data_IF_390387401722
#
_entry.id   IF_390387401722
#
_cell.length_a   1.000
_cell.length_b   1.000
_cell.length_c   1.000
_cell.angle_alpha   90.00
_cell.angle_beta   90.00
_cell.angle_gamma   90.00
#
_symmetry.space_group_name_H-M   'P 1'
#
loop_
_entity.id
_entity.type
_entity.pdbx_description
1 polymer ?
#
# COMPACT_ATOMS: atom_id res chain seq x y z
N UNK A 1 4.65 14.74 0.79
CA UNK A 1 3.65 14.10 1.38
C UNK A 1 3.55 12.84 0.69
N UNK A 2 3.58 12.01 -0.62
CA UNK A 2 2.96 11.31 -0.95
C UNK A 2 4.01 9.82 -0.71
N UNK A 3 5.66 10.36 -0.46
CA UNK A 3 6.84 9.60 -0.16
C UNK A 3 6.19 9.10 1.25
N UNK A 4 6.02 9.75 2.07
CA UNK A 4 6.12 9.68 4.13
C UNK A 4 4.60 8.52 3.79
N UNK A 5 3.56 8.92 3.48
CA UNK A 5 2.52 7.84 3.34
C UNK A 5 3.01 6.74 2.85
N UNK A 6 4.13 6.40 2.02
CA UNK A 6 4.23 4.97 1.41
C UNK A 6 5.14 4.14 2.51
N UNK A 7 6.04 5.56 3.13
CA UNK A 7 6.92 5.03 4.16
C UNK A 7 6.30 4.54 5.68
N UNK A 8 5.11 5.29 5.69
CA UNK A 8 4.62 4.84 7.05
C UNK A 8 3.53 3.70 7.08
N UNK A 9 3.62 2.87 6.19
CA UNK A 9 3.01 1.62 5.51
C UNK A 9 3.55 0.79 6.99
N UNK A 10 4.97 0.71 6.71
CA UNK A 10 5.96 -0.35 7.32
C UNK A 10 5.58 -0.14 8.48
N UNK A 11 5.77 1.03 9.47
CA UNK A 11 5.75 1.17 11.21
C UNK A 11 4.00 0.73 11.18
N UNK A 12 3.14 1.05 10.36
CA UNK A 12 1.09 0.89 10.61
C UNK A 12 1.45 -0.61 10.64
N UNK A 13 2.02 -1.47 9.69
CA UNK A 13 1.76 -2.97 9.14
C UNK A 13 2.43 -3.52 10.95
N UNK A 14 3.27 -3.08 11.20
CA UNK A 14 3.83 -3.91 12.21
C UNK A 14 3.36 -3.70 13.61
N UNK A 15 2.66 -2.00 13.81
CA UNK A 15 2.13 -1.96 14.63
C UNK A 15 0.65 -2.61 14.73
N UNK A 16 -0.52 -2.99 13.55
CA UNK A 16 -1.37 -3.84 13.45
C UNK A 16 -0.69 -5.13 13.76
N UNK A 17 0.28 -5.53 12.87
CA UNK A 17 0.76 -7.15 13.80
C UNK A 17 0.82 -7.21 14.95
N UNK A 18 1.74 -6.49 15.34
CA UNK A 18 1.74 -5.99 17.02
C UNK A 18 0.21 -6.10 18.22
N UNK A 19 -0.35 -4.98 17.25
CA UNK A 19 -1.98 -5.41 17.91
C UNK A 19 -2.65 -7.06 18.33
N UNK A 20 -2.40 -7.50 17.01
CA UNK A 20 -2.86 -8.39 16.74
C UNK A 20 -2.26 -9.53 17.73
N UNK A 21 -1.14 -9.68 17.81
CA UNK A 21 -0.47 -10.44 18.84
C UNK A 21 -1.26 -9.85 20.35
N UNK A 22 -0.95 -8.75 20.72
CA UNK A 22 -1.15 -8.00 21.93
C UNK A 22 -2.82 -8.59 22.15
N UNK A 23 -3.74 -8.40 21.62
CA UNK A 23 -5.17 -8.61 21.23
C UNK A 23 -5.65 -9.86 20.39
N UNK A 24 -5.71 -10.79 20.58
CA UNK A 24 -6.23 -12.05 19.78
C UNK A 24 -7.46 -12.00 19.55
N UNK A 25 -8.46 -12.04 20.16
CA UNK A 25 -9.68 -11.96 20.64
C UNK A 25 -10.04 -10.78 19.38
N UNK A 26 -9.14 -9.46 19.15
CA UNK A 26 -9.84 -8.73 18.16
C UNK A 26 -8.83 -8.94 16.97
N UNK A 27 -8.27 -9.14 17.19
CA UNK A 27 -7.21 -9.33 15.71
C UNK A 27 -8.06 -9.40 14.42
N UNK A 28 -9.13 -10.53 14.93
CA UNK A 28 -9.73 -10.13 13.28
C UNK A 28 -10.36 -8.90 12.16
N UNK A 29 -10.75 -8.13 13.55
CA UNK A 29 -11.35 -6.75 13.07
C UNK A 29 -10.29 -5.59 12.73
N UNK A 30 -9.20 -5.77 13.54
CA UNK A 30 -7.64 -5.12 13.01
C UNK A 30 -7.26 -5.33 11.76
N UNK A 31 -6.87 -7.21 11.66
CA UNK A 31 -6.43 -7.54 10.56
C UNK A 31 -6.51 -6.77 9.11
N UNK A 32 -7.80 -6.04 8.44
CA UNK A 32 -7.99 -6.04 7.44
C UNK A 32 -7.96 -4.26 7.27
N UNK A 33 -7.38 -3.87 7.97
CA UNK A 33 -6.75 -2.26 8.04
C UNK A 33 -5.63 -2.11 7.76
N UNK A 34 -4.82 -3.31 7.88
CA UNK A 34 -3.55 -3.86 6.85
C UNK A 34 -3.65 -3.80 5.67
N UNK A 35 -4.08 -4.59 4.63
CA UNK A 35 -4.76 -4.53 3.85
C UNK A 35 -5.14 -3.36 3.13
N UNK A 36 -6.02 -2.64 3.78
CA UNK A 36 -6.70 -1.39 3.73
C UNK A 36 -5.41 -0.33 3.23
N UNK A 37 -4.32 -0.40 4.67
CA UNK A 37 -3.35 0.49 4.48
C UNK A 37 -2.36 0.66 3.18
N UNK A 38 -1.74 -0.93 2.65
CA UNK A 38 -1.11 -1.60 1.78
C UNK A 38 -1.87 -0.67 0.27
N UNK A 39 -3.19 -0.64 0.53
CA UNK A 39 -4.15 -0.45 -1.15
C UNK A 39 -3.78 1.66 -1.00
N UNK A 40 -3.64 2.00 -0.31
CA UNK A 40 -3.72 3.42 0.25
C UNK A 40 -1.95 3.72 -0.33
N UNK A 41 -1.14 3.00 0.05
CA UNK A 41 0.19 3.42 0.26
C UNK A 41 0.37 2.69 -1.42
N UNK A 42 -0.71 1.94 -1.81
CA UNK A 42 -0.13 1.84 -3.75
C UNK A 42 -0.88 2.66 -4.57
N UNK A 43 -1.82 3.45 -4.00
CA UNK A 43 -2.56 4.86 -4.80
C UNK A 43 -1.92 5.77 -4.13
N UNK A 44 -1.10 5.96 -3.67
CA UNK A 44 0.49 7.05 -3.34
C UNK A 44 1.61 6.99 -4.04
N UNK A 45 2.00 5.53 -4.23
CA UNK A 45 3.19 4.98 -5.57
C UNK A 45 2.60 5.57 -6.50
N UNK A 46 1.48 5.31 -6.95
CA UNK A 46 0.83 5.51 -8.45
C UNK A 46 0.82 7.16 -8.09
N UNK A 47 0.44 7.94 -7.82
CA UNK A 47 0.13 9.02 -7.97
C UNK A 47 1.85 9.64 -8.19
N UNK A 48 2.83 9.26 -7.07
CA UNK A 48 4.01 9.89 -6.92
C UNK A 48 4.67 9.72 -8.55
N UNK A 49 4.62 8.29 -9.19
CA UNK A 49 4.82 7.83 -10.55
C UNK A 49 4.29 9.32 -11.67
N UNK A 50 2.81 9.29 -11.31
CA UNK A 50 2.48 10.34 -11.84
C UNK A 50 2.65 11.73 -12.08
N UNK A 51 2.96 12.03 -11.02
CA UNK A 51 4.53 13.11 -10.63
C UNK A 51 5.49 13.02 -10.73
N UNK A 52 6.56 12.28 -10.72
CA UNK A 52 7.59 12.06 -11.52
C UNK A 52 7.79 11.75 -13.25
N UNK A 53 6.48 11.40 -14.01
CA UNK A 53 6.40 11.43 -15.32
C UNK A 53 6.18 12.85 -16.13
N UNK A 54 5.52 14.00 -15.33
CA UNK A 54 4.85 15.61 -15.24
C UNK A 54 6.32 16.20 -15.15
N UNK A 55 7.12 15.80 -14.53
CA UNK A 55 8.52 16.74 -14.00
C UNK A 55 9.43 16.97 -14.74
N UNK A 56 9.34 15.03 -15.90
CA UNK A 56 10.41 14.80 -16.60
C UNK A 56 10.25 15.57 -17.99
N UNK A 57 8.85 15.83 -18.05
CA UNK A 57 8.45 16.55 -19.35
C UNK A 57 7.61 17.99 -19.08
N UNK A 58 8.24 18.86 -18.70
CA UNK A 58 7.59 20.26 -18.29
C UNK A 58 6.47 20.97 -19.81
N UNK A 59 6.98 20.63 -21.29
CA UNK A 59 6.75 21.11 -22.25
C UNK A 59 5.39 20.34 -22.78
N UNK A 60 5.43 19.04 -22.03
CA UNK A 60 4.07 18.67 -22.49
C UNK A 60 2.92 18.23 -22.26
N UNK A 61 1.99 18.93 -21.96
CA UNK A 61 0.71 18.86 -21.16
C UNK A 61 -0.27 17.66 -21.32
N UNK A 62 0.88 16.29 -21.85
CA UNK A 62 0.28 14.64 -21.64
C UNK A 62 -0.28 14.37 -20.14
N UNK A 63 -2.07 14.00 -19.82
CA UNK A 63 -1.83 13.40 -19.03
C UNK A 63 -0.78 12.25 -19.13
N UNK A 64 -0.34 12.23 -17.81
CA UNK A 64 0.13 10.66 -17.43
C UNK A 64 -0.34 9.49 -17.87
N UNK A 65 -1.80 9.34 -17.82
CA UNK A 65 -2.80 8.46 -17.93
C UNK A 65 -4.15 8.63 -17.83
N UNK A 66 -5.00 7.58 -18.91
CA UNK A 66 -6.20 8.26 -19.46
C UNK A 66 -7.24 7.95 -18.09
N UNK A 67 -8.24 8.64 -17.72
CA UNK A 67 -9.33 8.58 -16.43
C UNK A 67 -9.64 7.21 -16.42
N UNK A 68 -9.99 6.50 -17.72
CA UNK A 68 -9.99 4.92 -17.36
C UNK A 68 -9.18 4.27 -16.37
N UNK A 69 -7.70 4.11 -16.68
CA UNK A 69 -6.63 3.56 -16.47
C UNK A 69 -6.36 4.28 -14.90
N UNK A 70 -6.67 5.31 -14.25
CA UNK A 70 -6.36 6.17 -13.23
C UNK A 70 -7.74 5.39 -12.33
N UNK A 71 -9.27 5.07 -12.58
CA UNK A 71 -9.92 4.92 -12.09
C UNK A 71 -10.13 2.95 -11.97
N UNK A 72 -9.51 2.71 -12.94
CA UNK A 72 -9.02 1.06 -12.63
C UNK A 72 -8.02 0.97 -11.17
N UNK A 73 -6.79 1.71 -11.18
CA UNK A 73 -6.06 1.97 -9.87
C UNK A 73 -6.43 2.24 -8.89
N UNK A 74 -7.29 2.69 -8.45
CA UNK A 74 -8.04 3.55 -7.52
C UNK A 74 -9.14 2.94 -7.18
N UNK A 75 -9.71 1.92 -7.42
CA UNK A 75 -10.66 0.54 -7.70
C UNK A 75 -9.92 -0.32 -6.25
N UNK A 76 -8.81 -0.03 -6.08
CA UNK A 76 -8.12 -1.20 -5.04
C UNK A 76 -8.32 -0.24 -3.85
N UNK A 77 -8.28 0.80 -3.26
CA UNK A 77 -8.16 1.09 -2.18
C UNK A 77 -10.11 1.61 -1.47
N UNK A 78 -10.76 1.39 -2.78
CA UNK A 78 -12.11 1.37 -2.04
C UNK A 78 -12.91 0.36 -1.91
N UNK A 79 -12.36 -0.94 -3.33
CA UNK A 79 -12.70 -2.39 -2.94
C UNK A 79 -12.30 -2.48 -1.57
N UNK A 80 -10.71 -2.60 -1.09
CA UNK A 80 -10.52 -2.72 0.17
C UNK A 80 -11.38 -2.08 1.07
N UNK A 81 -11.65 -1.03 0.93
CA UNK A 81 -12.74 -0.47 2.20
C UNK A 81 -13.79 -1.24 2.76
N UNK A 82 -14.29 -1.53 1.39
CA UNK A 82 -15.60 -2.40 1.84
C UNK A 82 -14.95 -4.12 2.13
N UNK A 83 -13.83 -4.27 1.48
CA UNK A 83 -14.02 -5.77 2.48
C UNK A 83 -13.36 -5.54 3.59
N UNK A 84 -12.88 -4.21 4.16
CA UNK A 84 -12.90 -3.89 5.96
C UNK A 84 -14.68 -4.49 6.23
N UNK A 85 -15.24 -3.47 5.92
CA UNK A 85 -16.74 -3.25 6.26
C UNK A 85 -17.35 -4.75 6.30
N UNK A 86 -16.77 -5.42 5.13
CA UNK A 86 -17.54 -6.93 4.97
C UNK A 86 -16.97 -7.65 5.99
N UNK A 87 -15.73 -7.63 6.41
CA UNK A 87 -15.15 -8.16 7.20
C UNK A 87 -15.58 -8.03 8.68
N UNK A 88 -15.84 -6.43 8.81
CA UNK A 88 -16.72 -6.58 10.60
C UNK A 88 -17.74 -7.07 10.83
N UNK A 89 -18.82 -7.06 9.46
CA UNK A 89 -20.33 -7.49 9.56
C UNK A 89 -19.89 -9.23 9.45
N UNK A 90 -19.50 -9.65 9.03
CA UNK A 90 -19.54 -11.01 8.78
C UNK A 90 -18.47 -11.80 9.95
N UNK A 91 -17.82 -11.37 10.79
CA UNK A 91 -17.43 -11.69 11.82
C UNK A 91 -18.43 -11.28 12.75
N UNK A 92 -19.40 -10.03 13.24
CA UNK A 92 -20.08 -9.48 13.77
C UNK A 92 -21.80 -10.32 13.73
N UNK A 93 -21.76 -11.48 12.75
CA UNK A 93 -22.68 -12.41 12.91
C UNK A 93 -21.97 -14.02 12.35
N UNK A 94 -20.76 -13.99 12.74
CA UNK A 94 -20.07 -15.75 13.19
C UNK A 94 -20.09 -15.91 11.69
N UNK A 95 -20.00 -15.24 10.84
CA UNK A 95 -19.83 -15.90 9.38
C UNK A 95 -18.53 -16.08 9.41
N UNK A 96 -17.79 -15.26 9.49
CA UNK A 96 -16.34 -15.26 9.28
C UNK A 96 -15.40 -16.25 10.17
N UNK A 97 -14.16 -17.19 9.43
CA UNK A 97 -13.89 -17.78 10.51
C UNK A 97 -12.16 -17.81 10.16
N UNK A 98 -11.67 -17.17 11.24
CA UNK A 98 -10.15 -16.99 10.80
C UNK A 98 -9.26 -17.93 10.57
N UNK A 99 -9.27 -19.39 11.60
CA UNK A 99 -8.77 -20.68 11.45
C UNK A 99 -8.86 -21.55 9.90
N UNK A 100 -10.67 -21.28 9.66
CA UNK A 100 -10.58 -22.15 8.56
C UNK A 100 -11.30 -21.33 7.36
N UNK A 101 -10.51 -22.23 6.10
CA UNK A 101 -10.59 -21.47 4.35
C UNK A 101 -11.64 -22.59 3.75
N UNK A 102 -12.70 -22.53 4.21
CA UNK A 102 -14.01 -23.24 3.66
C UNK A 102 -14.62 -22.32 3.08
N UNK A 103 -15.46 -23.23 1.54
CA UNK A 103 -16.45 -22.14 0.86
C UNK A 103 -17.55 -21.63 1.54
N UNK A 104 -17.92 -21.62 2.56
CA UNK A 104 -19.16 -21.78 3.65
C UNK A 104 -18.69 -20.14 4.09
N UNK A 105 -17.73 -19.80 4.37
CA UNK A 105 -17.22 -19.06 5.74
C UNK A 105 -16.80 -17.80 4.63
N UNK A 106 -17.14 -16.47 4.89
CA UNK A 106 -16.90 -15.41 4.25
C UNK A 106 -15.27 -15.09 3.99
N UNK A 107 -14.33 -15.64 5.23
CA UNK A 107 -13.04 -15.44 4.69
C UNK A 107 -12.56 -15.54 3.51
N UNK A 108 -13.05 -16.79 2.79
CA UNK A 108 -12.22 -17.18 1.33
C UNK A 108 -12.98 -16.10 0.10
N UNK A 109 -13.95 -15.34 0.49
CA UNK A 109 -14.57 -14.67 -0.73
C UNK A 109 -14.26 -13.06 -0.48
N UNK A 110 -13.40 -12.99 0.75
CA UNK A 110 -12.85 -11.71 1.28
C UNK A 110 -11.37 -11.88 0.14
N UNK A 111 -10.74 -12.92 0.77
CA UNK A 111 -9.89 -13.11 0.01
C UNK A 111 -9.47 -13.24 -1.40
N UNK A 112 -10.65 -13.87 -2.28
CA UNK A 112 -11.01 -14.06 -3.76
C UNK A 112 -11.22 -12.55 -3.92
N UNK A 113 -11.68 -11.27 -3.29
CA UNK A 113 -12.13 -10.09 -3.25
C UNK A 113 -10.77 -9.43 -3.35
N UNK A 114 -10.09 -9.60 -1.95
CA UNK A 114 -8.72 -9.07 -2.18
C UNK A 114 -7.54 -9.23 -3.66
N UNK A 115 -7.39 -10.65 -3.93
CA UNK A 115 -6.07 -11.18 -4.77
C UNK A 115 -6.69 -10.70 -6.09
N UNK A 116 -7.93 -11.03 -6.61
CA UNK A 116 -8.38 -10.17 -7.72
C UNK A 116 -8.50 -8.55 -7.79
N UNK A 117 -8.98 -7.77 -6.81
CA UNK A 117 -8.48 -6.45 -6.60
C UNK A 117 -6.96 -5.90 -7.43
N UNK A 118 -6.12 -6.80 -5.81
CA UNK A 118 -4.99 -6.79 -6.38
C UNK A 118 -4.34 -6.93 -8.08
N UNK A 119 -4.62 -7.92 -8.06
CA UNK A 119 -4.14 -8.10 -9.70
C UNK A 119 -4.57 -7.32 -10.69
N UNK A 120 -6.02 -7.20 -10.75
CA UNK A 120 -6.54 -5.84 -11.87
C UNK A 120 -5.61 -4.42 -11.62
N UNK A 121 -5.37 -3.95 -10.10
CA UNK A 121 -4.86 -3.16 -9.98
C UNK A 121 -3.26 -2.64 -10.71
N UNK A 122 -2.35 -3.82 -11.10
CA UNK A 122 -1.18 -4.31 -10.73
C UNK A 122 -0.96 -4.27 -12.45
N UNK A 123 -1.99 -5.51 -13.07
CA UNK A 123 -2.14 -5.41 -14.28
C UNK A 123 -2.00 -3.83 -15.14
N UNK A 124 -2.94 -3.07 -14.77
CA UNK A 124 -2.95 -2.20 -15.26
C UNK A 124 -1.95 -0.95 -15.23
N UNK A 125 -0.92 -1.18 -13.63
CA UNK A 125 0.08 -0.02 -13.59
C UNK A 125 1.11 -0.73 -14.20
N UNK A 126 1.73 -1.85 -14.60
CA UNK A 126 2.41 -2.98 -14.67
C UNK A 126 2.83 -2.17 -16.44
N UNK A 127 1.72 -2.08 -17.56
CA UNK A 127 2.05 -1.65 -18.98
C UNK A 127 2.39 -0.17 -18.80
N UNK A 128 1.71 0.46 -17.80
CA UNK A 128 1.53 2.10 -17.54
C UNK A 128 3.40 2.29 -17.75
N UNK A 129 3.92 1.65 -16.26
CA UNK A 129 5.06 1.33 -15.44
C UNK A 129 6.21 1.73 -17.21
N UNK A 130 6.09 0.31 -17.37
CA UNK A 130 6.96 -0.18 -18.82
C UNK A 130 6.92 0.83 -20.06
N UNK A 131 5.62 1.70 -20.12
CA UNK A 131 5.70 2.47 -21.27
C UNK A 131 6.68 3.82 -20.60
N UNK A 132 6.29 4.44 -19.54
CA UNK A 132 7.12 5.61 -18.99
C UNK A 132 8.47 5.30 -18.75
N UNK A 133 9.07 4.08 -18.71
CA UNK A 133 10.09 3.37 -17.80
C UNK A 133 11.46 4.32 -18.26
N UNK A 134 11.67 4.43 -19.63
CA UNK A 134 12.76 4.70 -19.96
C UNK A 134 13.27 6.26 -20.08
N UNK A 135 11.89 7.41 -19.74
CA UNK A 135 11.80 8.74 -19.31
C UNK A 135 11.59 8.29 -17.56
N UNK A 136 11.33 7.85 -17.12
CA UNK A 136 11.55 7.52 -15.66
C UNK A 136 13.34 7.01 -15.38
N UNK A 137 14.08 6.73 -16.38
CA UNK A 137 15.30 6.10 -16.60
C UNK A 137 16.31 7.36 -15.93
N UNK A 138 15.77 8.43 -17.27
CA UNK A 138 16.79 9.34 -17.61
C UNK A 138 17.10 10.68 -15.99
N UNK A 139 15.76 9.83 -15.22
CA UNK A 139 15.56 11.47 -13.87
C UNK A 139 16.84 10.33 -12.71
N UNK A 140 17.33 11.03 -12.12
CA UNK A 140 18.35 10.80 -10.83
C UNK A 140 17.54 9.98 -9.93
N UNK A 141 17.00 8.83 -10.12
CA UNK A 141 16.13 8.09 -8.98
C UNK A 141 17.06 7.43 -8.47
N UNK A 142 17.22 7.24 -7.25
CA UNK A 142 18.52 6.35 -6.74
C UNK A 142 18.13 5.12 -7.12
N UNK A 143 16.97 4.34 -7.46
CA UNK A 143 16.63 3.17 -7.30
C UNK A 143 15.34 3.07 -9.19
N UNK A 144 15.71 1.70 -9.59
CA UNK A 144 14.84 1.66 -10.42
C UNK A 144 13.21 1.35 -9.87
N UNK A 145 12.29 2.01 -10.64
CA UNK A 145 10.80 1.72 -10.32
C UNK A 145 10.18 0.34 -10.09
N UNK A 146 11.19 -0.30 -10.58
CA UNK A 146 10.45 -1.68 -10.45
C UNK A 146 11.04 -2.36 -9.18
N UNK A 147 11.88 -2.23 -8.55
CA UNK A 147 12.45 -2.58 -7.59
C UNK A 147 11.49 -1.95 -6.44
N UNK A 148 11.16 -0.60 -6.57
CA UNK A 148 10.36 -0.14 -5.72
C UNK A 148 9.08 -1.11 -5.69
N UNK A 149 8.48 -0.98 -6.84
CA UNK A 149 6.79 -1.81 -6.61
C UNK A 149 7.22 -3.35 -5.84
N UNK A 150 8.77 -4.07 -6.49
CA UNK A 150 8.84 -5.29 -5.64
C UNK A 150 9.14 -4.88 -4.26
N UNK A 151 9.60 -3.78 -3.56
CA UNK A 151 10.00 -3.68 -2.33
C UNK A 151 8.71 -3.23 -1.90
N UNK A 152 7.64 -2.93 -2.52
CA UNK A 152 6.37 -2.79 -2.00
C UNK A 152 6.07 -3.98 -1.89
N UNK A 153 5.44 -4.84 -2.87
CA UNK A 153 5.05 -5.77 -3.28
C UNK A 153 5.23 -7.21 -2.68
N UNK A 154 6.60 -6.83 -2.24
CA UNK A 154 7.56 -8.31 -1.94
C UNK A 154 7.01 -9.23 -0.53
N UNK A 155 6.93 -8.09 0.74
CA UNK A 155 6.29 -8.28 1.55
C UNK A 155 4.75 -9.74 1.32
N UNK A 156 3.75 -9.07 0.69
CA UNK A 156 2.65 -9.91 0.38
C UNK A 156 3.37 -11.29 -0.68
N UNK A 157 4.10 -11.16 -1.68
CA UNK A 157 4.88 -12.61 -1.99
C UNK A 157 5.54 -13.20 -0.80
N UNK A 158 5.92 -12.77 -0.29
CA UNK A 158 6.90 -13.34 1.22
C UNK A 158 5.55 -14.13 1.78
N UNK A 159 4.77 -13.06 2.27
CA UNK A 159 3.72 -14.21 2.61
C UNK A 159 2.61 -15.03 2.16
N UNK A 160 2.78 -15.17 0.96
CA UNK A 160 2.00 -16.07 0.03
C UNK A 160 3.31 -17.37 0.48
N UNK A 161 4.22 -17.25 -0.05
CA UNK A 161 5.81 -18.29 0.06
C UNK A 161 5.30 -18.72 1.28
N UNK A 162 5.41 -17.98 2.44
CA UNK A 162 5.03 -18.49 3.71
C UNK A 162 4.14 -19.45 4.83
N UNK A 163 2.83 -19.35 4.11
CA UNK A 163 1.33 -20.12 3.75
C UNK A 163 2.05 -21.07 3.00
N UNK A 164 2.31 -20.96 1.96
CA UNK A 164 2.81 -22.77 0.71
C UNK A 164 3.76 -23.69 1.66
N UNK A 165 4.60 -22.83 2.47
CA UNK A 165 5.27 -23.47 3.33
C UNK A 165 4.59 -24.10 4.10
N UNK A 166 3.93 -23.62 5.21
CA UNK A 166 2.95 -23.75 6.25
C UNK A 166 2.23 -24.84 5.71
N UNK A 167 1.28 -24.70 4.53
CA UNK A 167 0.42 -25.57 4.25
C UNK A 167 1.31 -27.23 3.48
N UNK A 168 1.95 -26.83 3.47
CA UNK A 168 3.10 -28.28 2.75
C UNK A 168 3.98 -28.95 4.56
N UNK A 169 4.20 -28.21 5.69
CA UNK A 169 4.68 -28.56 6.72
C UNK A 169 3.81 -28.93 7.58
N UNK A 170 2.77 -28.48 7.85
CA UNK A 170 1.42 -28.96 8.77
C UNK A 170 1.36 -30.32 8.66
N UNK A 171 1.25 -31.05 8.07
CA UNK A 171 0.67 -32.61 8.14
C UNK A 171 2.03 -33.04 8.27
N UNK A 172 3.32 -32.73 8.09
CA UNK A 172 4.24 -33.66 8.67
C UNK A 172 4.81 -33.32 10.02
N UNK A 173 4.62 -32.60 10.79
CA UNK A 173 4.44 -31.84 12.29
C UNK A 173 3.26 -33.11 12.89
N UNK A 174 3.65 -34.21 13.67
CA UNK A 174 2.69 -34.89 14.05
C UNK A 174 2.81 -33.83 15.60
N UNK A 175 1.24 -33.93 15.56
CA UNK A 175 0.48 -32.76 17.08
C UNK A 175 0.75 -33.35 18.03
N UNK A 176 1.68 -32.68 18.55
CA UNK A 176 2.12 -32.69 20.14
C UNK A 176 1.42 -31.72 20.56
N UNK A 177 0.50 -32.64 21.95
CA UNK A 177 -0.46 -31.94 22.90
C UNK A 177 -0.34 -30.61 23.42
N UNK A 178 0.74 -29.94 22.85
CA UNK A 178 0.79 -28.29 23.42
C UNK A 178 0.51 -27.21 22.24
N UNK A 179 0.87 -28.22 20.84
CA UNK A 179 0.38 -26.60 19.78
C UNK A 179 -1.14 -27.06 19.18
N UNK A 180 -2.52 -26.35 19.51
CA UNK A 180 -3.69 -26.27 19.27
C UNK A 180 -3.08 -25.60 17.60
N UNK A 181 -3.92 -26.19 16.57
CA UNK A 181 -4.08 -26.09 15.07
C UNK A 181 -4.38 -24.53 14.35
N UNK A 182 -4.82 -23.89 15.62
CA UNK A 182 -4.63 -22.18 15.48
C UNK A 182 -3.51 -21.85 15.73
N UNK A 183 -2.98 -21.99 16.52
CA UNK A 183 -1.10 -21.14 16.46
C UNK A 183 -0.38 -21.24 15.27
N UNK A 184 -0.11 -22.84 14.86
CA UNK A 184 0.19 -23.41 13.66
C UNK A 184 -0.28 -21.83 11.87
N UNK A 185 -1.39 -22.60 11.69
CA UNK A 185 -2.15 -21.41 10.93
C UNK A 185 -2.45 -20.11 11.09
N UNK A 186 -2.60 -19.30 12.35
CA UNK A 186 -2.90 -18.48 12.18
C UNK A 186 -1.47 -17.42 12.92
N UNK A 187 -0.95 -17.93 14.51
CA UNK A 187 -0.48 -17.39 14.99
C UNK A 187 1.03 -16.78 14.76
N UNK A 188 1.56 -18.02 14.35
CA UNK A 188 3.06 -18.69 14.17
C UNK A 188 3.40 -17.59 12.55
N UNK A 189 2.58 -17.69 11.66
CA UNK A 189 3.07 -17.20 10.44
C UNK A 189 2.77 -15.44 10.46
N UNK A 190 1.64 -14.97 11.77
CA UNK A 190 2.12 -13.67 11.61
C UNK A 190 3.04 -13.14 12.83
N UNK A 191 3.66 -13.91 13.93
CA UNK A 191 4.83 -13.70 14.08
C UNK A 191 6.12 -13.46 13.45
N UNK A 192 6.32 -14.34 11.91
CA UNK A 192 6.99 -14.67 11.39
C UNK A 192 7.14 -13.48 10.24
N UNK A 193 5.98 -12.56 10.01
CA UNK A 193 5.72 -11.20 9.39
C UNK A 193 6.33 -10.03 10.06
N UNK A 194 5.64 -10.09 11.48
CA UNK A 194 6.18 -9.25 12.43
C UNK A 194 7.55 -9.08 12.19
N UNK A 195 8.56 -10.23 12.32
CA UNK A 195 10.02 -10.22 12.30
C UNK A 195 10.26 -9.77 11.05
N UNK A 196 9.66 -10.35 9.92
CA UNK A 196 10.19 -9.92 8.52
C UNK A 196 9.82 -8.47 8.26
N UNK A 197 9.06 -7.93 8.68
CA UNK A 197 8.71 -6.09 8.55
C UNK A 197 9.73 -5.22 8.73
N UNK A 198 10.78 -5.79 10.28
CA UNK A 198 11.72 -5.50 10.57
C UNK A 198 12.42 -4.88 9.58
N UNK A 199 13.06 -6.50 9.19
CA UNK A 199 13.61 -7.04 8.14
C UNK A 199 13.61 -5.57 6.90
N UNK A 200 12.09 -5.65 6.00
CA UNK A 200 11.93 -4.94 5.40
C UNK A 200 12.27 -3.03 5.63
N UNK A 201 11.91 -2.96 6.86
CA UNK A 201 12.50 -1.51 7.05
C UNK A 201 13.92 -1.16 6.15
N UNK A 202 14.96 -2.08 6.47
CA UNK A 202 16.22 -1.96 6.05
C UNK A 202 16.05 -1.70 4.82
N UNK A 203 15.51 -2.77 4.01
CA UNK A 203 15.31 -3.10 2.10
C UNK A 203 14.72 -1.19 1.70
N UNK A 204 13.28 -0.49 2.61
CA UNK A 204 12.80 0.53 2.64
C UNK A 204 13.36 1.74 3.14
N UNK A 205 14.40 1.87 3.77
CA UNK A 205 15.23 2.65 4.18
C UNK A 205 16.18 3.07 3.03
N UNK A 206 17.10 1.52 2.55
CA UNK A 206 17.64 1.77 1.16
C UNK A 206 16.74 2.38 -0.20
N UNK A 207 15.41 1.51 -0.60
CA UNK A 207 14.72 1.94 -1.53
C UNK A 207 14.18 3.22 -1.65
N UNK A 208 13.52 3.41 -0.36
CA UNK A 208 12.78 4.95 -0.41
C UNK A 208 13.66 6.08 0.57
N UNK A 209 15.00 5.79 0.37
CA UNK A 209 16.09 7.40 1.22
C UNK A 209 15.56 8.88 0.71
N UNK A 210 15.02 9.23 1.59
CA UNK A 210 14.75 10.40 1.87
C UNK A 210 15.52 11.64 0.35
N UNK A 211 16.98 11.36 0.65
CA UNK A 211 17.82 12.39 -0.07
C UNK A 211 17.36 12.25 -1.51
N UNK A 212 17.39 11.15 -1.98
CA UNK A 212 16.61 11.20 -3.38
C UNK A 212 15.70 11.49 -4.32
N UNK A 213 14.57 12.05 -3.70
CA UNK A 213 13.38 11.98 -4.46
C UNK A 213 12.90 13.61 -4.22
N UNK A 214 14.14 14.73 -4.23
CA UNK A 214 14.10 16.06 -4.50
C UNK A 214 14.02 16.27 -6.06
N UNK A 215 12.49 16.12 -6.60
CA UNK A 215 12.43 16.78 -7.66
C UNK A 215 12.18 18.37 -7.40
N UNK A 216 12.73 19.44 -8.46
CA UNK A 216 12.85 20.70 -7.82
C UNK A 216 11.31 21.23 -8.04
N UNK A 217 11.51 21.89 -6.87
CA UNK A 217 11.06 23.50 -6.39
C UNK A 217 11.55 23.41 -4.82
N UNK A 218 12.95 24.12 -4.67
CA UNK A 218 13.31 24.74 -3.88
C UNK A 218 12.63 26.10 -3.59
N UNK A 219 11.42 25.65 -3.12
CA UNK A 219 10.41 27.09 -2.00
C UNK A 219 11.02 26.49 -0.93
N UNK A 220 11.12 27.76 -0.12
CA UNK A 220 11.26 27.72 1.22
C UNK A 220 10.56 27.37 2.26
N UNK A 221 9.97 26.10 2.41
CA UNK A 221 9.08 25.42 2.90
C UNK A 221 9.74 25.92 4.24
N UNK A 222 8.76 26.66 5.12
CA UNK A 222 8.79 26.88 6.58
C UNK A 222 8.72 25.40 6.69
N UNK A 223 10.04 24.88 7.91
CA UNK A 223 10.30 23.58 8.70
C UNK A 223 9.11 23.46 9.27
N UNK A 224 7.92 22.97 8.84
CA UNK A 224 6.61 22.22 9.42
C UNK A 224 6.85 21.45 10.04
N UNK A 225 7.09 21.31 11.58
CA UNK A 225 7.75 20.17 12.60
C UNK A 225 7.08 18.47 12.02
N UNK A 226 7.95 17.79 12.14
CA UNK A 226 7.40 16.23 11.41
C UNK A 226 6.06 15.59 12.18
N UNK A 227 5.52 16.18 12.92
CA UNK A 227 4.23 15.52 13.53
C UNK A 227 3.24 16.34 12.51
N UNK A 228 3.45 17.78 12.03
CA UNK A 228 2.42 18.59 11.11
C UNK A 228 2.48 17.16 9.81
N UNK A 229 3.36 17.42 9.33
CA UNK A 229 4.29 16.42 8.09
C UNK A 229 2.82 14.98 7.85
N UNK A 230 3.04 14.48 9.49
CA UNK A 230 2.93 13.28 9.44
C UNK A 230 1.26 13.34 9.58
N UNK A 231 0.44 14.10 10.17
CA UNK A 231 -1.07 14.27 10.24
C UNK A 231 -1.45 14.60 8.68
N UNK A 232 -0.93 15.42 8.21
CA UNK A 232 -0.96 15.91 6.47
C UNK A 232 -0.94 14.72 5.77
N UNK A 233 0.09 13.51 6.01
CA UNK A 233 0.37 12.51 5.55
C UNK A 233 -1.08 11.47 6.11
N UNK A 234 -1.22 11.71 7.02
CA UNK A 234 -2.78 10.53 7.50
C UNK A 234 -3.90 10.89 7.00
N UNK A 235 -3.90 12.25 6.48
CA UNK A 235 -5.48 12.56 6.27
C UNK A 235 -5.91 12.37 5.04
N UNK A 236 -7.31 11.05 5.15
CA UNK A 236 -8.03 10.05 4.19
C UNK A 236 -8.51 11.10 3.09
N UNK A 237 -9.18 12.18 3.90
CA UNK A 237 -10.11 13.47 2.81
C UNK A 237 -9.38 14.23 1.82
N UNK A 238 -8.16 14.71 2.29
CA UNK A 238 -7.44 15.27 1.44
C UNK A 238 -6.92 14.18 0.43
N UNK A 239 -6.29 13.14 0.79
CA UNK A 239 -5.96 12.19 -0.33
C UNK A 239 -6.86 11.62 -1.50
N UNK A 240 -8.52 11.29 -1.35
CA UNK A 240 -9.27 11.40 -1.83
C UNK A 240 -9.23 12.32 -2.52
N UNK A 241 -10.05 13.32 -2.58
CA UNK A 241 -9.41 14.87 -3.18
C UNK A 241 -8.32 14.67 -3.73
N UNK A 242 -7.14 14.33 -4.15
CA UNK A 242 -6.20 14.24 -4.54
C UNK A 242 -6.51 13.42 -5.54
N UNK A 243 -6.51 12.19 -5.31
CA UNK A 243 -7.27 10.76 -6.25
C UNK A 243 -8.09 11.69 -7.39
N UNK A 244 -9.30 12.06 -6.76
CA UNK A 244 -10.82 12.44 -7.44
C UNK A 244 -10.06 13.52 -8.87
N UNK A 245 -9.04 14.20 -8.26
CA UNK A 245 -8.42 15.15 -9.21
C UNK A 245 -7.86 14.45 -10.03
N UNK A 246 -6.83 13.82 -10.03
CA UNK A 246 -6.48 13.05 -10.78
C UNK A 246 -6.93 12.68 -12.30
N UNK A 247 -8.32 11.48 -11.58
CA UNK A 247 -9.40 11.30 -12.20
C UNK A 247 -10.52 12.06 -13.05
N UNK A 248 -10.39 13.50 -12.90
CA UNK A 248 -10.71 14.63 -13.46
C UNK A 248 -9.78 14.87 -14.51
N UNK A 249 -8.57 14.90 -14.24
CA UNK A 249 -7.66 15.13 -15.12
C UNK A 249 -7.06 16.60 -15.02
N UNK A 250 -7.73 17.23 -13.57
CA UNK A 250 -7.65 18.37 -13.17
C UNK A 250 -6.08 18.63 -12.86
N UNK A 251 -4.77 18.21 -13.50
CA UNK A 251 -3.81 18.35 -13.64
C UNK A 251 -2.89 19.50 -12.19
N UNK A 252 -2.52 19.46 -11.43
CA UNK A 252 -1.83 19.93 -9.84
C UNK A 252 -2.03 22.02 -10.72
N UNK A 253 -3.13 22.59 -10.47
CA UNK A 253 -3.54 23.66 -10.43
C UNK A 253 -2.65 23.99 -8.95
N UNK A 254 -1.31 24.78 -9.20
CA UNK A 254 -0.42 25.36 -8.34
C UNK A 254 -1.31 26.51 -8.16
N UNK A 255 -1.88 26.90 -6.87
CA UNK A 255 -2.18 27.96 -6.04
C UNK A 255 -0.94 28.79 -5.79
N UNK A 256 -0.85 29.13 -7.68
CA UNK A 256 -0.12 30.48 -7.76
C UNK A 256 -1.21 31.86 -7.22
N UNK A 257 -1.19 31.95 -6.51
CA UNK A 257 -0.84 33.64 -5.95
C UNK A 257 -0.48 34.29 -6.85
N UNK A 258 -1.05 35.44 -8.14
CA UNK A 258 -0.27 35.85 -8.56
C UNK A 258 0.71 36.85 -7.49
N UNK A 259 1.73 37.11 -8.47
CA UNK A 259 2.50 38.04 -7.61
C UNK A 259 2.36 38.96 -9.18
N UNK A 260 1.47 39.77 -9.75
CA UNK A 260 1.55 40.81 -10.62
C UNK A 260 2.57 42.03 -9.83
N UNK A 261 3.03 42.81 -10.41
CA UNK A 261 3.66 43.90 -9.74
C UNK A 261 5.44 43.83 -10.41
N UNK A 262 5.84 44.03 -11.39
CA UNK A 262 6.25 45.48 -11.78
C UNK A 262 7.47 45.68 -11.18
N UNK A 263 8.86 45.85 -12.02
CA UNK A 263 8.76 46.71 -12.77
C UNK A 263 10.26 45.81 -14.05
#
# INVERSE_FOLDING_TARGET
MKIIRIILLLPIFSLVSLLCILTPASAIYILPLGDLYESLAFAAFFLLLCTYIRASEPHFHSRPCTPVQACKIFQFPAIMLLVVIITEITEAKGVYCEAETKVYFAKIWCTILKSVTTILAIATLLPLFKTHLPLLRTLPLPHSPTTQLLAFKGIVLLNVLQTLIFSFLTPHLSATNKLMTLDLTVVIPRLLLSVEMVGFAGVFWWVYGVGGYVVGTAGRGNSEGGWKALGQALNVVGFVEEMVREVKGKGWRGRGKGCGGEV
#
